data_IF_357571127348
#
_entry.id   IF_357571127348
#
_cell.length_a   1.000
_cell.length_b   1.000
_cell.length_c   1.000
_cell.angle_alpha   90.00
_cell.angle_beta   90.00
_cell.angle_gamma   90.00
#
_symmetry.space_group_name_H-M   'P 1'
#
loop_
_entity.id
_entity.type
_entity.pdbx_description
1 polymer ?
#
# COMPACT_ATOMS: atom_id res chain seq x y z
N UNK A 1 -13.53 12.90 31.25
CA UNK A 1 -14.27 11.45 31.65
C UNK A 1 -12.99 10.94 32.76
N UNK A 2 -13.80 10.27 33.82
CA UNK A 2 -13.17 9.21 34.74
C UNK A 2 -13.20 8.52 34.03
N UNK A 3 -11.62 7.41 34.37
CA UNK A 3 -11.33 6.23 34.12
C UNK A 3 -12.79 5.13 34.76
N UNK A 4 -13.54 4.31 33.68
CA UNK A 4 -14.11 3.07 34.68
C UNK A 4 -13.54 1.87 34.53
N UNK A 5 -13.75 1.42 36.11
CA UNK A 5 -12.56 0.46 36.63
C UNK A 5 -13.36 -1.24 35.88
N UNK A 6 -12.56 -2.04 35.44
CA UNK A 6 -13.02 -3.13 34.42
C UNK A 6 -11.97 -4.64 34.84
N UNK A 7 -12.40 -5.75 34.23
CA UNK A 7 -11.32 -7.06 34.72
C UNK A 7 -10.21 -6.30 34.72
N UNK A 8 -10.22 -6.45 33.23
CA UNK A 8 -8.38 -6.37 32.67
C UNK A 8 -7.80 -5.31 33.60
N UNK A 9 -8.01 -4.16 34.58
CA UNK A 9 -7.39 -3.40 35.17
C UNK A 9 -6.43 -4.72 36.35
N UNK A 10 -7.13 -5.97 36.88
CA UNK A 10 -6.08 -6.97 37.39
C UNK A 10 -4.84 -7.22 37.00
N UNK A 11 -5.31 -7.42 35.63
CA UNK A 11 -4.14 -7.82 34.75
C UNK A 11 -3.16 -6.94 34.69
N UNK A 12 -3.54 -5.51 34.23
CA UNK A 12 -2.72 -4.47 34.10
C UNK A 12 -1.54 -3.85 34.99
N UNK A 13 -2.47 -4.03 36.29
CA UNK A 13 -1.65 -3.86 37.66
C UNK A 13 -0.47 -4.41 37.94
N UNK A 14 -0.11 -5.66 37.25
CA UNK A 14 0.83 -6.50 37.38
C UNK A 14 1.72 -6.08 36.60
N UNK A 15 1.85 -5.52 34.94
CA UNK A 15 2.83 -5.48 34.26
C UNK A 15 2.56 -3.68 34.71
N UNK A 16 2.77 -3.24 35.45
CA UNK A 16 2.95 -1.18 35.97
C UNK A 16 4.15 -0.50 35.63
N UNK A 17 5.24 -1.94 34.84
CA UNK A 17 6.46 -1.38 34.23
C UNK A 17 6.09 -0.85 32.69
N UNK A 18 5.17 -1.66 32.26
CA UNK A 18 4.94 -1.31 30.42
C UNK A 18 3.73 -0.91 30.42
N UNK A 19 2.87 -1.10 31.65
CA UNK A 19 1.43 -0.22 31.11
C UNK A 19 1.30 0.55 32.12
N UNK A 20 0.56 1.96 31.85
CA UNK A 20 0.38 2.97 32.63
C UNK A 20 -0.74 3.15 32.99
N UNK A 21 -1.53 3.21 33.88
CA UNK A 21 -2.49 3.04 34.68
C UNK A 21 -3.43 4.54 34.63
N UNK A 22 -2.76 5.65 34.90
CA UNK A 22 -3.06 7.19 35.43
C UNK A 22 -3.49 7.93 33.80
N UNK A 23 -4.55 8.58 33.75
CA UNK A 23 -5.36 9.02 32.90
C UNK A 23 -4.24 9.68 32.45
N UNK A 24 -3.91 9.99 31.07
CA UNK A 24 -3.12 11.14 30.09
C UNK A 24 -3.82 11.39 29.24
N UNK A 25 -4.25 12.32 28.74
CA UNK A 25 -4.54 12.18 26.96
C UNK A 25 -3.54 12.57 26.10
N UNK A 26 -3.82 11.03 25.18
CA UNK A 26 -2.98 10.66 24.17
C UNK A 26 -4.26 11.13 22.84
N UNK A 27 -2.95 11.53 21.95
CA UNK A 27 -3.80 11.78 20.59
C UNK A 27 -3.94 10.19 20.04
N UNK A 28 -5.22 10.33 19.14
CA UNK A 28 -6.16 9.24 18.66
C UNK A 28 -4.71 9.46 17.18
N UNK A 29 -4.28 7.91 17.17
CA UNK A 29 -3.65 7.81 15.94
C UNK A 29 -3.96 7.83 15.02
N UNK A 30 -3.62 8.31 13.75
CA UNK A 30 -4.58 7.46 12.06
C UNK A 30 -3.98 6.15 12.06
N UNK A 31 -5.61 5.79 12.33
CA UNK A 31 -5.74 3.97 12.32
C UNK A 31 -5.76 3.49 10.52
N UNK A 32 -5.39 4.97 9.69
CA UNK A 32 -5.05 3.95 8.31
C UNK A 32 -3.81 3.55 8.15
N UNK A 33 -2.76 4.15 9.11
CA UNK A 33 -1.86 3.63 8.45
C UNK A 33 -1.45 2.36 9.55
N UNK A 34 -2.29 1.98 10.77
CA UNK A 34 -2.24 0.62 11.47
C UNK A 34 -3.08 -0.39 10.82
N UNK A 35 -3.45 0.21 10.02
CA UNK A 35 -5.08 -1.42 9.76
C UNK A 35 -3.57 -1.91 8.34
N UNK A 36 -2.97 -0.81 7.62
CA UNK A 36 -1.99 -1.64 6.48
C UNK A 36 -1.11 -2.15 7.53
N UNK A 37 -0.50 -1.86 8.53
CA UNK A 37 0.70 -2.76 9.42
C UNK A 37 0.53 -4.17 9.64
N UNK A 38 -0.87 -3.92 9.62
CA UNK A 38 -1.46 -5.62 10.53
C UNK A 38 -2.44 -6.41 9.10
N UNK A 39 -2.50 -5.93 7.73
CA UNK A 39 -2.55 -6.80 6.87
C UNK A 39 -1.53 -6.94 5.88
N UNK A 40 -0.39 -6.83 6.22
CA UNK A 40 0.91 -6.84 5.49
C UNK A 40 1.58 -7.82 6.03
N UNK A 41 2.05 -8.58 5.01
CA UNK A 41 2.98 -9.89 5.11
C UNK A 41 4.53 -9.84 5.62
N UNK A 42 4.75 -8.75 5.54
CA UNK A 42 6.29 -7.90 5.77
C UNK A 42 6.76 -6.88 5.30
N UNK A 43 7.95 -6.30 5.05
CA UNK A 43 7.75 -5.07 4.70
C UNK A 43 6.93 -4.63 3.54
N UNK A 44 6.77 -3.06 3.44
CA UNK A 44 5.49 -2.36 2.32
C UNK A 44 5.65 -1.03 2.12
N UNK A 45 5.34 -0.63 1.13
CA UNK A 45 4.65 0.69 1.04
C UNK A 45 3.80 0.73 0.23
N UNK A 46 3.63 1.94 0.10
CA UNK A 46 2.03 2.49 -0.97
C UNK A 46 2.18 3.70 -1.70
N UNK A 47 1.74 3.90 -2.73
CA UNK A 47 1.64 4.86 -3.75
C UNK A 47 0.35 5.49 -4.03
N UNK A 48 -0.16 6.60 -4.70
CA UNK A 48 -1.41 6.76 -5.69
C UNK A 48 -0.43 7.32 -6.90
N UNK A 49 -0.99 6.84 -7.55
CA UNK A 49 -0.92 6.46 -9.25
C UNK A 49 -2.29 7.64 -9.96
N UNK A 50 -1.91 8.66 -10.32
CA UNK A 50 -2.77 9.25 -11.31
C UNK A 50 -2.15 8.38 -12.72
N UNK A 51 -3.58 8.17 -13.17
CA UNK A 51 -3.26 6.96 -14.47
C UNK A 51 -3.08 8.37 -15.27
N UNK A 52 -4.00 9.41 -15.45
CA UNK A 52 -3.82 10.63 -16.54
C UNK A 52 -2.30 11.12 -16.98
N UNK A 53 -1.54 11.58 -16.16
CA UNK A 53 -0.29 11.70 -16.61
C UNK A 53 0.85 10.78 -16.08
N UNK A 54 0.01 9.69 -15.16
CA UNK A 54 1.64 8.82 -14.93
C UNK A 54 2.66 9.52 -13.70
N UNK A 55 1.79 10.04 -13.19
CA UNK A 55 2.18 10.90 -11.84
C UNK A 55 2.11 10.26 -10.45
N UNK A 56 2.81 10.23 -9.14
CA UNK A 56 3.05 9.59 -8.27
C UNK A 56 2.44 10.54 -6.98
N UNK A 57 1.92 9.63 -6.06
CA UNK A 57 1.94 10.77 -4.69
C UNK A 57 1.32 10.17 -3.50
N UNK A 58 1.82 10.78 -2.63
CA UNK A 58 1.21 10.27 -0.93
C UNK A 58 1.86 8.66 -0.82
N UNK A 59 3.15 8.95 -0.63
CA UNK A 59 3.95 7.54 -0.55
C UNK A 59 3.99 6.86 1.18
N UNK A 60 3.96 6.07 0.97
CA UNK A 60 4.56 5.24 2.45
C UNK A 60 6.15 5.47 2.29
N UNK A 61 7.03 5.82 3.60
CA UNK A 61 8.35 6.46 3.61
C UNK A 61 9.27 4.85 3.39
N UNK A 62 8.75 3.93 3.32
CA UNK A 62 9.49 2.57 3.17
C UNK A 62 10.05 2.53 2.15
N UNK A 63 9.02 3.45 1.00
CA UNK A 63 10.13 2.79 -0.52
C UNK A 63 10.79 3.11 -0.87
N UNK A 64 11.80 4.33 -0.21
CA UNK A 64 12.97 5.06 0.23
C UNK A 64 14.27 3.43 0.45
N UNK A 65 13.74 3.71 1.61
CA UNK A 65 14.78 2.14 1.95
C UNK A 65 15.11 1.09 1.16
N UNK A 66 13.32 0.67 1.17
CA UNK A 66 13.57 -1.04 0.87
C UNK A 66 14.19 -0.91 -1.12
N UNK A 67 13.88 0.56 -1.83
CA UNK A 67 14.59 0.42 -3.20
C UNK A 67 15.81 1.38 -2.83
N UNK A 68 16.45 1.58 -2.29
CA UNK A 68 17.74 2.53 -1.90
C UNK A 68 17.71 3.60 -2.49
N UNK A 69 16.37 4.81 -2.97
CA UNK A 69 16.03 5.82 -3.48
C UNK A 69 16.56 7.09 -2.13
N UNK A 70 16.86 7.60 -3.07
CA UNK A 70 17.19 8.75 -2.25
C UNK A 70 16.08 10.70 -2.31
N UNK A 71 15.19 9.95 -3.04
CA UNK A 71 14.15 11.36 -3.50
C UNK A 71 12.81 9.89 -3.82
N UNK A 72 11.38 10.72 -3.99
CA UNK A 72 10.01 9.81 -3.75
C UNK A 72 10.32 10.19 -5.11
N UNK A 73 10.02 8.90 -6.39
CA UNK A 73 9.22 8.81 -7.26
C UNK A 73 8.39 9.72 -7.66
N UNK A 74 8.93 10.36 -9.20
CA UNK A 74 7.71 11.35 -9.54
C UNK A 74 6.65 10.44 -10.43
N UNK A 75 7.21 9.69 -11.36
CA UNK A 75 6.34 9.14 -12.33
C UNK A 75 6.84 7.87 -12.69
N UNK A 76 5.21 6.68 -12.62
CA UNK A 76 5.46 5.51 -12.53
C UNK A 76 6.59 4.65 -13.37
N UNK A 77 6.97 5.27 -14.65
CA UNK A 77 8.31 4.88 -14.63
C UNK A 77 9.74 4.51 -14.03
N UNK A 78 9.89 5.62 -13.05
CA UNK A 78 10.58 5.14 -12.08
C UNK A 78 10.54 4.02 -11.54
N UNK A 79 9.29 3.40 -11.22
CA UNK A 79 8.88 2.41 -10.35
C UNK A 79 9.00 0.95 -11.06
N UNK A 80 8.77 1.26 -12.71
CA UNK A 80 8.52 0.25 -13.53
C UNK A 80 10.09 -0.20 -13.93
N UNK A 81 11.34 0.71 -13.68
CA UNK A 81 12.51 0.61 -14.22
C UNK A 81 13.07 -0.47 -12.48
N UNK A 82 12.11 -0.27 -11.82
CA UNK A 82 13.12 -1.20 -10.61
C UNK A 82 12.69 -2.34 -10.93
N UNK A 83 11.95 -3.30 -12.09
CA UNK A 83 11.38 -4.52 -12.24
C UNK A 83 12.62 -5.30 -12.67
N UNK A 84 12.52 -5.72 -12.40
CA UNK A 84 13.87 -7.52 -13.19
C UNK A 84 13.25 -7.03 -14.62
N UNK A 85 14.37 -6.99 -15.55
CA UNK A 85 14.19 -6.96 -16.83
C UNK A 85 13.35 -8.25 -17.51
N UNK A 86 13.60 -9.62 -16.98
CA UNK A 86 12.98 -10.67 -17.07
C UNK A 86 11.39 -10.51 -16.95
N UNK A 87 10.92 -10.03 -15.78
CA UNK A 87 10.06 -9.62 -15.12
C UNK A 87 8.79 -9.13 -15.92
N UNK A 88 9.45 -8.18 -16.08
CA UNK A 88 8.83 -7.38 -16.79
C UNK A 88 7.83 -7.34 -18.51
N UNK A 89 7.84 -8.24 -19.22
CA UNK A 89 6.87 -9.21 -20.24
C UNK A 89 5.41 -9.91 -19.35
N UNK A 90 5.96 -10.24 -18.26
CA UNK A 90 4.83 -11.01 -17.18
C UNK A 90 4.12 -9.98 -16.70
N UNK A 91 4.73 -8.57 -16.48
CA UNK A 91 4.22 -7.63 -15.83
C UNK A 91 3.07 -7.17 -16.74
N UNK A 92 3.76 -6.66 -18.11
CA UNK A 92 2.72 -6.52 -19.00
C UNK A 92 1.34 -7.08 -19.09
N UNK A 93 1.98 -8.21 -19.81
CA UNK A 93 0.07 -9.24 -20.06
C UNK A 93 -0.33 -9.27 -18.96
N UNK A 94 0.04 -9.50 -17.15
CA UNK A 94 -0.92 -9.34 -16.16
C UNK A 94 -1.45 -7.79 -15.82
N UNK A 95 -1.21 -6.68 -16.73
CA UNK A 95 -1.74 -5.45 -17.00
C UNK A 95 -2.90 -5.53 -17.84
N UNK A 96 -2.53 -6.39 -18.90
CA UNK A 96 -3.50 -6.37 -19.62
C UNK A 96 -4.40 -7.07 -19.66
N UNK A 97 -3.91 -8.34 -18.87
CA UNK A 97 -5.41 -9.62 -18.61
C UNK A 97 -6.63 -8.74 -17.11
N UNK A 98 -5.51 -7.93 -16.48
CA UNK A 98 -6.38 -7.39 -15.39
C UNK A 98 -7.36 -6.67 -16.25
N UNK A 99 -7.03 -5.45 -17.37
CA UNK A 99 -7.72 -4.78 -18.18
C UNK A 99 -9.09 -5.24 -18.21
N UNK A 100 -8.76 -6.45 -19.26
CA UNK A 100 -9.95 -7.06 -20.05
C UNK A 100 -10.69 -8.10 -18.87
N UNK A 101 -9.89 -8.52 -17.36
CA UNK A 101 -11.51 -8.78 -16.47
C UNK A 101 -12.00 -8.20 -16.32
N UNK A 102 -11.60 -6.64 -16.01
CA UNK A 102 -12.37 -6.00 -15.14
C UNK A 102 -13.27 -5.32 -16.53
N UNK A 103 -13.24 -5.09 -17.53
CA UNK A 103 -13.98 -5.33 -18.63
C UNK A 103 -15.37 -6.01 -18.79
N UNK A 104 -14.86 -7.40 -18.44
CA UNK A 104 -15.77 -8.71 -18.54
C UNK A 104 -16.98 -8.69 -17.35
N UNK A 105 -16.25 -7.89 -16.16
CA UNK A 105 -16.82 -8.20 -15.22
C UNK A 105 -17.51 -7.02 -15.07
N UNK A 106 -17.74 -6.28 -15.42
CA UNK A 106 -18.48 -5.02 -15.57
C UNK A 106 -18.23 -2.89 -15.04
N UNK A 107 -18.23 -2.51 -15.43
CA UNK A 107 -17.56 -1.20 -15.45
C UNK A 107 -18.12 -0.46 -13.82
N UNK A 108 -18.82 -0.71 -13.43
CA UNK A 108 -19.60 -0.78 -12.03
C UNK A 108 -18.95 -1.25 -10.96
N UNK A 109 -18.28 -2.17 -11.18
CA UNK A 109 -17.60 -3.33 -10.14
C UNK A 109 -16.33 -2.22 -9.94
N UNK A 110 -15.85 -1.75 -11.21
CA UNK A 110 -14.48 -1.50 -10.76
C UNK A 110 -13.39 -1.15 -10.09
N UNK A 111 -14.42 -0.06 -9.13
CA UNK A 111 -13.60 0.62 -8.00
C UNK A 111 -13.49 -0.68 -6.48
N UNK A 112 -14.27 -1.95 -6.76
CA UNK A 112 -14.28 -2.52 -6.01
C UNK A 112 -13.29 -4.00 -6.13
N UNK A 113 -12.74 -3.95 -6.72
CA UNK A 113 -12.02 -4.87 -7.73
C UNK A 113 -10.73 -4.23 -7.41
N UNK A 114 -9.60 -5.11 -6.87
CA UNK A 114 -8.56 -5.90 -6.30
C UNK A 114 -7.66 -6.75 -7.04
N UNK A 115 -6.57 -6.24 -7.95
CA UNK A 115 -5.63 -6.49 -8.41
C UNK A 115 -4.53 -7.43 -7.48
N UNK A 116 -3.49 -8.01 -7.98
CA UNK A 116 -2.24 -8.67 -7.50
C UNK A 116 -1.48 -9.21 -8.31
N UNK A 117 0.19 -9.44 -8.13
CA UNK A 117 0.40 -10.42 -8.71
C UNK A 117 1.97 -10.24 -8.17
N UNK A 118 3.05 -11.30 -8.48
CA UNK A 118 4.33 -11.26 -8.13
C UNK A 118 5.60 -10.79 -9.08
N UNK A 119 6.23 -10.61 -8.71
CA UNK A 119 7.30 -9.90 -9.70
C UNK A 119 8.63 -9.68 -8.51
N UNK A 120 9.97 -9.38 -9.35
CA UNK A 120 10.94 -9.64 -8.98
C UNK A 120 11.46 -7.67 -9.09
N UNK A 121 11.78 -6.92 -7.70
CA UNK A 121 12.24 -5.31 -8.29
C UNK A 121 13.42 -5.42 -7.20
N UNK A 122 14.28 -4.51 -7.91
CA UNK A 122 15.36 -3.75 -7.37
C UNK A 122 15.49 -3.47 -6.09
N UNK A 123 15.92 -4.01 -4.64
CA UNK A 123 15.90 -3.68 -3.49
C UNK A 123 17.70 -2.51 -3.83
N UNK A 124 18.75 -2.98 -3.98
CA UNK A 124 20.02 -2.52 -4.17
C UNK A 124 20.70 -2.56 -5.41
N UNK A 125 21.49 -2.05 -5.63
CA UNK A 125 22.34 -2.19 -7.19
C UNK A 125 22.47 -3.60 -7.22
N UNK A 126 22.09 -4.26 -8.55
CA UNK A 126 21.66 -5.60 -9.00
C UNK A 126 21.42 -6.68 -8.00
N UNK A 127 21.02 -6.31 -7.18
CA UNK A 127 20.05 -7.21 -5.84
C UNK A 127 18.39 -6.93 -6.23
N UNK A 128 17.81 -8.68 -6.40
CA UNK A 128 16.24 -7.75 -6.64
C UNK A 128 15.86 -9.12 -5.64
N UNK A 129 14.60 -8.54 -4.95
CA UNK A 129 13.97 -9.50 -4.81
C UNK A 129 12.29 -9.69 -4.77
N UNK A 130 11.72 -10.49 -4.41
CA UNK A 130 9.93 -10.97 -5.11
C UNK A 130 9.35 -10.23 -4.06
N UNK A 131 8.18 -9.15 -4.57
CA UNK A 131 7.41 -8.24 -3.83
C UNK A 131 5.75 -8.67 -4.49
N UNK A 132 5.32 -8.63 -4.07
CA UNK A 132 3.47 -8.98 -4.04
C UNK A 132 3.00 -7.15 -4.39
N UNK A 133 2.44 -7.00 -5.73
CA UNK A 133 1.92 -6.08 -5.92
C UNK A 133 0.61 -6.23 -5.95
N UNK A 134 -0.34 -4.93 -5.18
CA UNK A 134 -1.92 -4.81 -5.01
C UNK A 134 -2.02 -3.74 -5.49
N UNK A 135 -3.45 -3.57 -6.53
CA UNK A 135 -3.66 -2.28 -6.72
C UNK A 135 -5.27 -2.57 -6.30
N UNK A 136 -5.66 -1.00 -5.96
CA UNK A 136 -7.13 -0.88 -6.49
C UNK A 136 -7.08 0.29 -7.24
N UNK A 137 -7.96 0.87 -7.68
CA UNK A 137 -8.90 1.68 -8.39
C UNK A 137 -9.70 2.75 -7.49
N UNK A 138 -9.55 4.00 -7.56
CA UNK A 138 -10.16 4.54 -6.27
C UNK A 138 -10.93 5.68 -7.08
N UNK A 139 -10.45 6.43 -8.35
CA UNK A 139 -11.51 7.48 -8.65
C UNK A 139 -11.64 6.69 -10.39
N UNK A 140 -12.65 7.31 -10.78
CA UNK A 140 -13.42 7.30 -12.07
C UNK A 140 -13.75 9.05 -12.58
N UNK A 141 -13.40 9.55 -13.75
CA UNK A 141 -13.77 10.58 -14.55
C UNK A 141 -15.51 10.49 -14.87
N UNK A 142 -16.51 11.53 -15.20
CA UNK A 142 -17.42 11.38 -15.71
C UNK A 142 -17.49 10.74 -16.64
N UNK A 143 -16.71 10.42 -17.30
CA UNK A 143 -17.32 9.36 -18.37
C UNK A 143 -16.97 8.17 -17.97
N UNK A 144 -16.82 7.75 -16.66
CA UNK A 144 -16.65 6.31 -16.11
C UNK A 144 -14.69 6.00 -16.34
N UNK A 145 -14.03 6.91 -16.56
CA UNK A 145 -12.68 6.10 -16.92
C UNK A 145 -12.14 5.86 -15.66
N UNK A 146 -10.93 5.14 -15.38
CA UNK A 146 -10.43 4.99 -14.05
C UNK A 146 -9.26 6.27 -14.35
N UNK A 147 -9.11 7.05 -13.49
CA UNK A 147 -7.89 8.09 -13.08
C UNK A 147 -7.07 8.13 -12.30
N UNK A 148 -7.03 7.05 -11.22
CA UNK A 148 -6.27 7.18 -10.34
C UNK A 148 -6.15 5.71 -9.46
N UNK A 149 -5.15 5.23 -8.99
CA UNK A 149 -4.95 4.06 -8.19
C UNK A 149 -4.07 4.23 -7.07
N UNK A 150 -4.58 2.97 -6.04
CA UNK A 150 -3.82 2.96 -5.03
C UNK A 150 -2.81 1.46 -5.24
N UNK A 151 -1.52 1.76 -5.10
CA UNK A 151 -0.89 0.34 -5.11
C UNK A 151 0.31 0.28 -4.01
N UNK A 152 0.22 -1.19 -3.43
CA UNK A 152 1.01 -1.48 -2.03
C UNK A 152 1.46 -2.54 -2.73
#
# INVERSE_FOLDING_TARGET
MKPVKHALNNVWDRYSLVLRNDYKDVSIPSVDRYLADIFALGPYYYYVLNVTDSTLSNFHSDILPLHGLKEYPVHLKEIIDLIHPEDLPFVMEAEAWTIEVMLKIGYEHQLRLKTGYCFRMQVTENKYELFQHQAIHTAKDENGKLIQALNI
#
